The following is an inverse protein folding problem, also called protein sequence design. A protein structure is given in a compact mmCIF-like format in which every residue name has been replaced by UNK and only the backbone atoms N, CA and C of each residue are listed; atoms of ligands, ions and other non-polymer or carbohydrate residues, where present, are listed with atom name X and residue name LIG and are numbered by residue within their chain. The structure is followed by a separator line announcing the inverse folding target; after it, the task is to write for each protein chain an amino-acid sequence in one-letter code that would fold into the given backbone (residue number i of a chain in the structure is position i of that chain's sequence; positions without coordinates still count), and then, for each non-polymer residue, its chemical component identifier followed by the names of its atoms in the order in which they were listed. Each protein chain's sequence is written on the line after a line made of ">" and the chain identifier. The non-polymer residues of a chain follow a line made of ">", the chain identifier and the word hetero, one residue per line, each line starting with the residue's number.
data_IF_254570046871
#
_entry.id   IF_254570046871
#
_cell.length_a   1.000
_cell.length_b   1.000
_cell.length_c   1.000
_cell.angle_alpha   90.00
_cell.angle_beta   90.00
_cell.angle_gamma   90.00
#
_symmetry.space_group_name_H-M   'P 1'
#
loop_
_entity.id
_entity.type
_entity.pdbx_description
1 polymer ?
#
# COMPACT_ATOMS: atom_id res chain seq x y z
N UNK A 1 1.61 7.78 -6.82
CA UNK A 1 2.30 7.12 -5.33
C UNK A 1 3.90 6.19 -5.73
N UNK A 2 4.60 6.27 -4.74
CA UNK A 2 5.55 5.25 -4.55
C UNK A 2 5.79 3.89 -5.05
N UNK A 3 4.29 3.63 -4.48
CA UNK A 3 4.19 2.34 -4.56
C UNK A 3 3.38 1.83 -5.82
N UNK A 4 2.23 2.42 -6.33
CA UNK A 4 1.69 2.46 -7.61
C UNK A 4 2.66 2.67 -8.98
N UNK A 5 3.95 3.60 -8.84
CA UNK A 5 4.68 4.14 -10.02
C UNK A 5 6.14 2.15 -9.82
N UNK A 6 5.91 1.35 -8.85
CA UNK A 6 6.69 0.31 -8.53
C UNK A 6 7.65 0.58 -7.85
N UNK A 7 8.05 2.01 -7.25
CA UNK A 7 9.13 2.10 -6.89
C UNK A 7 8.99 1.64 -5.00
N UNK A 8 8.94 0.25 -4.93
CA UNK A 8 8.52 -0.33 -3.46
C UNK A 8 9.48 -0.11 -2.65
N UNK A 9 11.05 -0.16 -2.73
CA UNK A 9 12.33 0.43 -2.07
C UNK A 9 11.72 1.66 -1.61
N UNK A 10 12.05 2.46 -2.36
CA UNK A 10 11.38 3.80 -1.83
C UNK A 10 10.32 4.13 -1.08
N UNK A 11 9.52 3.41 -1.50
CA UNK A 11 7.92 3.70 -0.53
C UNK A 11 8.29 2.56 0.88
N UNK A 12 9.14 1.56 0.79
CA UNK A 12 9.30 1.32 2.29
C UNK A 12 10.45 1.99 2.86
N UNK A 13 11.19 3.05 2.48
CA UNK A 13 12.04 3.13 3.19
C UNK A 13 11.04 4.61 3.69
N UNK A 14 10.23 5.40 3.09
CA UNK A 14 9.59 6.26 3.36
C UNK A 14 8.46 6.10 4.75
N UNK A 15 7.97 5.03 4.84
CA UNK A 15 7.03 4.54 5.90
C UNK A 15 8.07 4.30 6.96
N UNK A 16 9.25 3.80 6.82
CA UNK A 16 9.91 3.12 8.29
C UNK A 16 10.48 4.64 8.51
N UNK A 17 10.74 5.54 8.11
CA UNK A 17 11.20 6.92 8.11
C UNK A 17 10.21 8.19 8.76
N UNK A 18 8.72 7.96 7.71
CA UNK A 18 7.63 9.05 8.78
C UNK A 18 7.10 8.09 9.64
N UNK A 19 6.41 6.57 9.82
CA UNK A 19 5.59 5.71 10.43
C UNK A 19 6.36 4.76 10.68
N UNK A 20 7.44 4.59 11.60
CA UNK A 20 8.15 3.62 11.86
C UNK A 20 7.32 2.82 12.83
N UNK A 21 6.26 3.09 13.37
CA UNK A 21 5.36 1.78 14.03
C UNK A 21 4.06 1.30 13.38
N UNK A 22 4.08 1.86 12.20
CA UNK A 22 3.02 1.34 11.04
C UNK A 22 3.56 -0.49 11.14
N UNK A 23 5.10 -0.56 10.37
CA UNK A 23 5.19 -1.75 10.14
C UNK A 23 5.67 -2.54 11.68
N UNK A 24 5.65 -1.96 12.49
CA UNK A 24 5.97 -2.96 14.01
C UNK A 24 4.18 -3.49 13.87
N UNK A 25 2.85 -3.04 13.94
CA UNK A 25 2.00 -2.75 14.52
C UNK A 25 0.87 -3.55 13.16
N UNK A 26 1.25 -3.44 11.72
CA UNK A 26 0.87 -4.50 10.49
C UNK A 26 2.14 -5.21 10.24
N UNK A 27 2.44 -6.34 10.59
CA UNK A 27 3.17 -7.28 10.33
C UNK A 27 2.87 -7.82 8.80
N UNK A 28 1.87 -7.94 8.87
CA UNK A 28 0.63 -8.47 7.48
C UNK A 28 1.06 -7.42 6.11
N UNK A 29 0.94 -5.73 6.51
CA UNK A 29 1.40 -5.45 5.36
C UNK A 29 2.50 -5.16 5.10
N UNK A 30 3.53 -5.57 5.75
CA UNK A 30 5.09 -5.57 5.66
C UNK A 30 5.49 -6.84 4.81
N UNK A 31 4.91 -7.50 5.03
CA UNK A 31 5.00 -8.61 4.10
C UNK A 31 4.53 -8.42 3.02
N UNK A 32 3.26 -7.79 2.90
CA UNK A 32 2.60 -7.90 1.17
C UNK A 32 3.87 -6.48 0.71
N UNK A 33 4.30 -5.67 1.02
CA UNK A 33 5.32 -4.73 0.69
C UNK A 33 6.80 -5.65 0.05
N UNK A 34 7.05 -6.29 0.64
CA UNK A 34 8.28 -7.02 0.46
C UNK A 34 7.92 -7.77 -0.25
N UNK A 35 6.34 -8.73 -0.45
CA UNK A 35 6.00 -9.74 -1.78
C UNK A 35 5.95 -8.72 -2.98
N UNK A 36 5.74 -7.34 -2.19
CA UNK A 36 5.60 -6.56 -3.96
C UNK A 36 6.99 -6.11 -4.46
N UNK A 37 7.60 -5.90 -3.59
CA UNK A 37 9.09 -5.78 -4.27
C UNK A 37 9.86 -6.84 -5.08
N UNK A 38 9.81 -7.84 -4.04
CA UNK A 38 9.90 -9.27 -5.09
C UNK A 38 9.10 -9.21 -6.55
N UNK A 39 7.46 -9.06 -6.31
CA UNK A 39 7.08 -8.63 -7.80
C UNK A 39 7.85 -7.96 -8.81
N UNK A 40 8.08 -6.64 -8.44
CA UNK A 40 8.64 -5.83 -9.46
C UNK A 40 10.50 -5.76 -9.65
N UNK A 41 11.28 -7.08 -8.69
CA UNK A 41 12.77 -8.00 -8.90
C UNK A 41 12.46 -8.81 -10.27
N UNK A 42 11.15 -9.11 -10.15
CA UNK A 42 11.13 -10.41 -11.28
C UNK A 42 10.78 -9.50 -12.50
N UNK A 43 9.73 -8.67 -12.76
CA UNK A 43 9.11 -7.68 -13.85
C UNK A 43 10.41 -7.85 -14.43
N UNK A 44 11.33 -6.73 -13.73
CA UNK A 44 12.54 -6.84 -14.38
C UNK A 44 13.74 -7.65 -14.49
N UNK A 45 13.69 -9.00 -14.67
CA UNK A 45 13.70 -9.99 -14.56
C UNK A 45 15.54 -9.98 -14.01
N UNK A 46 15.51 -9.36 -12.74
CA UNK A 46 16.16 -9.79 -12.01
C UNK A 46 16.50 -10.77 -10.99
N UNK A 47 16.51 -11.75 -11.99
CA UNK A 47 16.55 -13.33 -10.95
C UNK A 47 17.69 -13.17 -9.13
N UNK A 48 19.01 -12.75 -9.95
CA UNK A 48 19.45 -12.97 -8.41
C UNK A 48 19.42 -12.35 -7.64
N UNK A 49 18.72 -11.04 -7.66
CA UNK A 49 18.19 -9.86 -6.87
C UNK A 49 17.08 -10.28 -6.12
N UNK A 50 15.91 -11.16 -6.99
CA UNK A 50 14.89 -11.83 -6.73
C UNK A 50 14.87 -13.09 -5.43
N UNK A 51 15.62 -13.81 -6.03
CA UNK A 51 16.67 -15.24 -4.75
C UNK A 51 17.07 -14.63 -4.00
N UNK A 52 18.38 -13.59 -4.04
CA UNK A 52 18.65 -13.45 -2.93
C UNK A 52 17.76 -12.80 -1.88
N UNK A 53 16.49 -11.46 -2.31
CA UNK A 53 15.76 -10.82 -1.88
C UNK A 53 14.97 -11.76 -0.92
N UNK A 54 14.69 -12.79 -1.46
CA UNK A 54 13.90 -13.81 -0.85
C UNK A 54 13.76 -14.44 0.11
N UNK A 55 15.34 -14.72 -0.42
CA UNK A 55 16.39 -15.67 1.05
C UNK A 55 16.74 -14.52 2.45
N UNK A 56 16.76 -13.50 2.27
CA UNK A 56 17.19 -12.30 3.10
C UNK A 56 15.95 -12.02 3.82
N UNK A 57 15.21 -11.61 2.78
CA UNK A 57 14.19 -10.73 3.91
C UNK A 57 12.88 -11.46 4.29
N UNK A 58 12.24 -12.45 3.52
CA UNK A 58 11.16 -13.34 3.45
C UNK A 58 11.14 -14.26 4.44
N UNK A 59 12.30 -15.10 4.49
CA UNK A 59 12.77 -16.27 5.91
C UNK A 59 12.84 -15.55 7.02
N UNK A 60 12.64 -14.63 7.81
CA UNK A 60 12.59 -13.94 9.11
C UNK A 60 11.42 -13.57 9.89
N UNK A 61 10.12 -13.18 9.18
CA UNK A 61 9.09 -13.41 9.99
C UNK A 61 8.08 -14.66 9.39
N UNK A 62 8.95 -15.50 9.68
CA UNK A 62 7.80 -17.11 10.13
C UNK A 62 6.49 -16.97 10.38
N UNK A 63 6.21 -16.23 11.23
CA UNK A 63 4.96 -15.82 11.84
C UNK A 63 4.10 -15.25 11.07
N UNK A 64 4.31 -14.85 10.43
CA UNK A 64 3.23 -14.05 9.55
C UNK A 64 3.35 -14.36 7.81
N UNK A 65 4.43 -15.22 7.49
CA UNK A 65 4.90 -15.61 6.39
C UNK A 65 3.27 -16.34 5.57
N UNK A 66 2.77 -15.67 4.82
CA UNK A 66 1.81 -16.28 3.58
C UNK A 66 2.27 -17.37 2.84
N UNK A 67 2.74 -18.23 3.25
CA UNK A 67 3.69 -19.64 2.27
C UNK A 67 3.01 -19.85 1.15
N UNK A 68 1.64 -20.09 0.90
CA UNK A 68 1.00 -20.06 -0.31
C UNK A 68 1.00 -18.65 -1.46
N UNK A 69 1.08 -17.44 -1.20
CA UNK A 69 0.83 -16.45 -1.35
C UNK A 69 2.75 -16.31 -2.23
N UNK A 70 3.77 -16.51 -0.72
CA UNK A 70 5.47 -16.40 -1.66
C UNK A 70 5.17 -17.51 -2.51
N UNK A 71 4.94 -18.56 -2.44
CA UNK A 71 5.24 -19.69 -3.86
C UNK A 71 4.22 -19.43 -4.80
N UNK A 72 2.85 -18.78 -5.00
CA UNK A 72 2.53 -18.31 -5.78
C UNK A 72 3.67 -16.86 -6.80
N UNK A 73 4.10 -16.11 -5.65
CA UNK A 73 5.44 -14.97 -6.51
C UNK A 73 6.53 -15.80 -6.81
N UNK A 74 6.99 -16.57 -6.04
CA UNK A 74 7.86 -17.63 -6.56
C UNK A 74 7.80 -17.96 -7.91
N UNK A 75 6.74 -18.91 -8.13
CA UNK A 75 6.86 -19.97 -9.49
C UNK A 75 6.46 -18.59 -10.35
N UNK A 76 6.55 -17.26 -10.79
CA UNK A 76 6.66 -16.16 -11.62
C UNK A 76 8.53 -16.54 -12.21
N UNK A 77 9.26 -17.06 -11.26
CA UNK A 77 10.63 -17.18 -11.79
C UNK A 77 10.63 -18.52 -12.63
N UNK A 78 9.79 -19.49 -12.16
CA UNK A 78 9.74 -20.80 -13.52
C UNK A 78 9.53 -20.56 -15.01
N UNK A 79 9.14 -19.66 -14.80
CA UNK A 79 9.00 -18.97 -16.54
C UNK A 79 9.84 -17.99 -17.27
N UNK A 80 10.24 -18.04 -18.10
CA UNK A 80 10.73 -17.47 -19.30
C UNK A 80 10.38 -15.89 -20.10
N UNK A 81 9.18 -16.17 -19.38
CA UNK A 81 8.05 -14.28 -19.29
C UNK A 81 6.98 -15.07 -18.38
N UNK A 82 7.24 -14.58 -17.04
CA UNK A 82 6.24 -13.79 -16.50
C UNK A 82 4.92 -14.13 -16.35
N UNK A 83 4.78 -13.81 -17.38
CA UNK A 83 2.97 -13.32 -17.72
C UNK A 83 2.33 -14.56 -18.35
N UNK A 84 3.06 -15.45 -19.05
CA UNK A 84 2.97 -16.79 -19.06
C UNK A 84 2.34 -17.89 -18.32
N UNK A 85 2.92 -17.56 -16.84
CA UNK A 85 2.43 -18.11 -15.37
C UNK A 85 1.09 -17.99 -15.14
N UNK A 86 0.07 -19.25 -14.74
CA UNK A 86 -0.84 -19.40 -13.69
C UNK A 86 -1.28 -18.00 -13.12
N UNK A 87 -0.42 -17.48 -12.55
CA UNK A 87 -0.19 -16.06 -12.05
C UNK A 87 0.25 -14.39 -11.98
N UNK A 88 -0.16 -14.41 -13.57
CA UNK A 88 0.77 -13.59 -14.04
C UNK A 88 -0.49 -12.16 -13.41
N UNK A 89 -1.71 -12.78 -12.54
CA UNK A 89 -2.12 -11.64 -12.02
C UNK A 89 -1.74 -10.75 -11.22
N UNK A 90 -0.76 -11.06 -10.61
CA UNK A 90 0.18 -10.63 -9.72
C UNK A 90 1.23 -9.71 -10.39
N UNK A 91 1.33 -9.94 -11.90
CA UNK A 91 1.87 -8.39 -12.51
C UNK A 91 1.15 -7.07 -12.67
N UNK A 92 -0.49 -7.75 -12.56
CA UNK A 92 -0.60 -6.32 -12.99
C UNK A 92 -1.06 -4.93 -12.14
N UNK A 93 -1.48 -4.06 -12.74
CA UNK A 93 -1.38 -2.41 -12.47
C UNK A 93 -2.16 -2.73 -10.57
N UNK A 94 -3.33 -3.59 -11.19
CA UNK A 94 -4.09 -3.29 -9.93
C UNK A 94 -4.00 -4.31 -8.25
N UNK A 95 -2.95 -4.81 -8.05
CA UNK A 95 -1.67 -5.57 -7.10
C UNK A 95 -1.56 -4.02 -6.25
N UNK A 96 -0.80 -3.40 -7.70
CA UNK A 96 0.17 -1.97 -6.57
C UNK A 96 -1.18 -0.88 -6.21
N UNK A 97 -1.68 -0.33 -6.77
CA UNK A 97 -2.92 0.32 -6.71
C UNK A 97 -3.82 -0.54 -5.27
N UNK A 98 -3.85 -1.38 -5.63
CA UNK A 98 -5.07 -2.23 -3.69
C UNK A 98 -4.05 -1.82 -2.64
N UNK A 99 -2.44 -2.67 -3.25
CA UNK A 99 -1.17 -2.81 -1.80
C UNK A 99 -1.38 -0.89 -1.80
N UNK A 100 -1.46 0.06 -2.60
CA UNK A 100 -0.99 2.08 -1.86
C UNK A 100 -2.65 2.27 -1.56
N UNK A 101 -3.48 1.78 -1.63
CA UNK A 101 -5.02 1.79 -1.15
C UNK A 101 -4.83 1.44 0.49
N UNK A 102 -4.43 0.26 0.21
CA UNK A 102 -4.34 -0.53 1.56
C UNK A 102 -2.90 0.28 2.60
N UNK A 103 -2.17 0.86 2.25
CA UNK A 103 -1.11 1.70 2.87
C UNK A 103 -1.29 2.46 3.23
N UNK A 104 -2.27 3.38 2.23
CA UNK A 104 -3.06 4.94 2.41
C UNK A 104 -3.58 4.65 4.13
N UNK A 105 -4.73 3.70 4.16
CA UNK A 105 -5.68 3.58 5.12
C UNK A 105 -4.89 3.45 6.23
N UNK A 106 -3.77 2.19 6.53
CA UNK A 106 -3.16 2.22 7.28
C UNK A 106 -2.45 3.51 8.03
N UNK A 107 -2.05 4.04 6.98
CA UNK A 107 -1.28 5.15 7.76
C UNK A 107 -2.29 6.66 7.92
N UNK A 108 -3.43 6.75 7.43
CA UNK A 108 -4.42 7.04 7.86
C UNK A 108 -5.31 6.96 9.53
N UNK A 109 -5.45 5.46 9.50
CA UNK A 109 -5.29 5.62 11.17
C UNK A 109 -4.59 5.33 11.66
N UNK A 110 -3.33 5.44 11.87
CA UNK A 110 -2.44 6.26 12.47
C UNK A 110 -2.44 7.33 12.84
N UNK A 111 -2.49 7.81 11.60
CA UNK A 111 -2.91 9.61 12.25
C UNK A 111 -4.37 9.87 12.41
N UNK A 112 -5.42 9.07 12.53
CA UNK A 112 -5.92 9.40 12.85
C UNK A 112 -6.45 9.00 14.39
N UNK A 113 -5.75 8.18 15.21
CA UNK A 113 -6.29 7.51 16.37
C UNK A 113 -6.95 6.75 16.13
N UNK A 114 -7.40 5.79 17.13
CA UNK A 114 -8.28 4.47 17.03
C UNK A 114 -10.21 4.61 17.50
N UNK A 115 -9.65 6.12 17.63
CA UNK A 115 -11.07 6.60 18.23
C UNK A 115 -11.88 7.74 17.20
N UNK A 116 -11.04 8.59 16.52
CA UNK A 116 -11.74 9.92 15.35
C UNK A 116 -12.61 9.01 13.98
N UNK A 117 -13.73 8.81 13.61
CA UNK A 117 -14.35 8.24 12.75
C UNK A 117 -14.36 9.62 11.30
N UNK A 118 -13.63 8.59 10.53
CA UNK A 118 -13.05 9.44 9.65
C UNK A 118 -14.72 10.35 8.71
N UNK A 119 -14.73 11.49 8.91
CA UNK A 119 -15.47 12.23 8.10
C UNK A 119 -13.59 12.76 8.02
N UNK A 120 -13.06 13.06 6.71
CA UNK A 120 -12.41 14.19 6.78
C UNK A 120 -12.35 15.57 7.29
N UNK A 121 -12.11 16.16 7.94
CA UNK A 121 -12.99 17.38 8.99
C UNK A 121 -12.86 18.74 7.80
N UNK A 122 -12.13 18.35 6.67
CA UNK A 122 -12.45 19.28 5.17
C UNK A 122 -14.10 19.13 5.24
N UNK A 123 -14.40 18.14 4.70
CA UNK A 123 -15.82 17.77 3.81
C UNK A 123 -16.60 18.42 5.09
N UNK A 124 -16.23 18.39 6.22
CA UNK A 124 -17.67 18.52 7.26
C UNK A 124 -17.09 20.14 7.34
N UNK A 125 -16.14 20.67 7.03
CA UNK A 125 -16.19 22.53 7.17
C UNK A 125 -16.29 22.46 5.67
N UNK A 126 -16.60 22.34 4.78
CA UNK A 126 -17.53 22.83 3.61
C UNK A 126 -18.26 22.07 3.34
N UNK A 127 -19.07 21.18 3.92
CA UNK A 127 -20.34 21.49 4.08
C UNK A 127 -21.50 22.20 4.89
N UNK A 128 -20.37 22.75 6.31
CA UNK A 128 -20.86 23.47 7.08
C UNK A 128 -20.71 24.95 6.37
N UNK A 129 -19.71 25.67 5.51
CA UNK A 129 -19.93 26.79 4.72
C UNK A 129 -20.55 26.53 3.78
N UNK A 130 -20.89 25.56 2.76
CA UNK A 130 -22.22 25.84 2.06
C UNK A 130 -23.69 25.78 2.67
N UNK A 131 -24.02 25.66 3.54
CA UNK A 131 -24.70 25.75 4.63
C UNK A 131 -24.79 27.12 5.29
N UNK A 132 -24.24 27.76 5.28
CA UNK A 132 -23.80 28.90 6.03
C UNK A 132 -24.31 30.24 4.94
N UNK A 133 -23.52 29.69 3.72
CA UNK A 133 -23.53 30.66 2.72
C UNK A 133 -25.37 30.41 2.43
N UNK A 134 -25.97 29.27 2.43
CA UNK A 134 -26.96 29.27 2.17
C UNK A 134 -28.25 29.66 2.73
N UNK A 135 -27.75 30.42 4.29
CA UNK A 135 -28.26 30.49 5.58
C UNK A 135 -28.71 32.12 5.09
N UNK A 136 -27.74 32.63 5.15
CA UNK A 136 -26.87 33.75 4.86
C UNK A 136 -27.79 34.59 3.72
N UNK A 137 -27.95 34.02 2.49
CA UNK A 137 -28.60 33.71 1.35
C UNK A 137 -30.11 34.04 1.36
N UNK A 138 -30.67 33.25 2.29
CA UNK A 138 -32.19 33.06 2.89
C UNK A 138 -32.18 34.47 3.71
N UNK A 139 -31.76 34.62 4.43
CA UNK A 139 -31.90 35.62 4.80
C UNK A 139 -31.54 37.07 4.79
N UNK A 140 -31.29 37.18 3.38
CA UNK A 140 -31.10 38.81 2.47
C UNK A 140 -30.37 39.60 3.28
N UNK A 141 -29.38 38.90 4.23
CA UNK A 141 -28.53 40.35 5.22
C UNK A 141 -27.93 41.04 3.86
N UNK A 142 -28.01 42.08 3.66
CA UNK A 142 -27.60 42.95 2.83
C UNK A 142 -26.50 43.99 4.09
N UNK A 143 -24.99 43.56 3.13
CA UNK A 143 -23.84 44.34 3.78
C UNK A 143 -24.46 45.71 3.86
#
# INVERSE_FOLDING_TARGET
>A
MAIEDGRIREAMKLINDYYPELIDNNRNLYFKLQQQQLIELIRDHLLEEALQFSQQQLSVDSDYLQLPELERTLSLLAFDKPENSPYSDLLHASHRQQLGSEVNEAILREQSGEGSSSKPKLVSLMKLLLWTQNELDKKKVKF
#
